data_IF_918823301522
#
_entry.id   IF_918823301522
#
_cell.length_a   1.000
_cell.length_b   1.000
_cell.length_c   1.000
_cell.angle_alpha   90.00
_cell.angle_beta   90.00
_cell.angle_gamma   90.00
#
_symmetry.space_group_name_H-M   'P 1'
#
loop_
_entity.id
_entity.type
_entity.pdbx_description
1 polymer ?
#
# COMPACT_ATOMS: atom_id res chain seq x y z
N UNK A 1 8.99 11.21 -1.80
CA UNK A 1 8.76 9.85 -1.24
C UNK A 1 7.49 11.17 0.40
N UNK A 2 8.33 12.00 1.07
CA UNK A 2 7.51 12.87 2.14
C UNK A 2 6.10 13.29 1.62
N UNK A 3 5.83 13.64 0.79
CA UNK A 3 4.74 14.03 0.04
C UNK A 3 3.95 13.12 -0.30
N UNK A 4 4.22 12.28 -0.91
CA UNK A 4 3.56 10.71 -1.08
C UNK A 4 3.18 10.32 0.19
N UNK A 5 3.42 9.89 1.12
CA UNK A 5 3.16 9.51 2.90
C UNK A 5 2.03 10.71 3.16
N UNK A 6 2.07 12.23 3.00
CA UNK A 6 1.43 12.81 3.51
C UNK A 6 0.44 12.75 2.48
N UNK A 7 0.17 12.48 1.66
CA UNK A 7 -0.89 12.57 0.13
C UNK A 7 -2.15 11.12 0.68
N UNK A 8 -0.95 10.44 0.90
CA UNK A 8 -1.56 8.91 1.30
C UNK A 8 -2.04 8.88 2.27
N UNK A 9 -1.47 9.61 3.79
CA UNK A 9 -1.86 9.41 4.99
C UNK A 9 -3.14 10.14 5.02
N UNK A 10 -3.37 12.09 4.50
CA UNK A 10 -4.43 12.08 4.53
C UNK A 10 -5.45 12.06 3.63
N UNK A 11 -4.94 11.38 2.21
CA UNK A 11 -6.74 11.17 1.60
C UNK A 11 -6.83 9.92 1.83
N UNK A 12 -6.29 8.46 2.46
CA UNK A 12 -6.96 8.11 2.95
C UNK A 12 -7.78 8.51 4.47
N UNK A 13 -7.11 9.33 5.20
CA UNK A 13 -7.87 9.50 6.81
C UNK A 13 -9.22 10.31 6.25
N UNK A 14 -9.08 11.06 5.04
CA UNK A 14 -10.41 12.22 4.77
C UNK A 14 -11.29 10.99 4.19
N UNK A 15 -11.05 9.93 3.70
CA UNK A 15 -12.31 8.62 3.09
C UNK A 15 -12.96 7.72 4.32
N UNK A 16 -11.74 7.15 5.63
CA UNK A 16 -12.00 6.30 6.20
C UNK A 16 -12.62 6.91 7.53
N UNK A 17 -11.82 7.92 8.08
CA UNK A 17 -12.44 8.45 9.50
C UNK A 17 -13.44 9.07 9.27
N UNK A 18 -14.65 9.59 8.67
CA UNK A 18 -15.66 10.12 8.47
C UNK A 18 -16.67 8.95 8.22
N UNK A 19 -16.07 7.70 7.41
CA UNK A 19 -16.92 6.99 7.47
C UNK A 19 -16.69 5.56 8.53
N UNK A 20 -16.06 5.86 9.43
CA UNK A 20 -16.14 5.32 10.85
C UNK A 20 -16.94 5.91 11.86
N UNK A 21 -16.76 7.37 11.81
CA UNK A 21 -16.63 7.86 13.17
C UNK A 21 -18.58 8.24 12.75
N UNK A 22 -18.53 8.61 11.55
CA UNK A 22 -20.38 9.49 11.57
C UNK A 22 -21.44 8.57 10.79
N UNK A 23 -21.21 7.20 10.95
CA UNK A 23 -22.37 5.88 10.93
C UNK A 23 -23.96 5.65 11.94
N UNK A 24 -24.83 5.86 10.63
CA UNK A 24 -25.90 5.56 11.38
C UNK A 24 -26.60 4.18 11.44
N UNK A 25 -26.12 3.48 10.54
CA UNK A 25 -26.14 1.86 10.65
C UNK A 25 -25.31 0.96 11.26
N UNK A 26 -25.53 -0.32 11.71
CA UNK A 26 -24.25 -1.12 12.23
C UNK A 26 -23.29 -1.58 11.22
N UNK A 27 -22.49 -2.30 12.17
CA UNK A 27 -21.20 -2.38 11.40
C UNK A 27 -21.48 -3.86 10.50
N UNK A 28 -21.10 -4.02 9.14
CA UNK A 28 -20.67 -5.16 8.71
C UNK A 28 -19.37 -5.75 9.29
N UNK A 29 -18.98 -6.89 10.09
CA UNK A 29 -17.72 -7.05 10.49
C UNK A 29 -16.49 -7.25 9.45
N UNK A 30 -16.87 -7.25 8.34
CA UNK A 30 -15.43 -7.46 7.23
C UNK A 30 -15.26 -5.65 6.89
N UNK A 31 -16.36 -5.64 6.37
CA UNK A 31 -16.26 -4.03 6.29
C UNK A 31 -15.41 -3.00 7.39
N UNK A 32 -15.96 -3.55 8.61
CA UNK A 32 -15.36 -2.81 9.87
C UNK A 32 -14.02 -3.17 9.92
N UNK A 33 -13.35 -4.31 9.51
CA UNK A 33 -11.98 -5.15 9.49
C UNK A 33 -10.72 -4.03 8.38
N UNK A 34 -11.77 -3.92 7.74
CA UNK A 34 -11.21 -3.30 6.53
C UNK A 34 -11.07 -1.68 6.47
N UNK A 35 -11.70 -0.73 6.89
CA UNK A 35 -11.95 0.06 7.22
C UNK A 35 -11.12 0.52 8.86
N UNK A 36 -10.53 -0.47 9.24
CA UNK A 36 -9.55 -0.21 10.84
C UNK A 36 -8.37 -0.15 10.19
N UNK A 37 -8.24 -1.57 9.00
CA UNK A 37 -6.81 -1.44 8.40
C UNK A 37 -6.55 0.16 8.12
N UNK A 38 -7.24 0.32 6.97
CA UNK A 38 -6.98 1.66 6.55
C UNK A 38 -6.98 2.84 7.45
N UNK A 39 -7.56 3.00 8.16
CA UNK A 39 -7.54 4.02 9.51
C UNK A 39 -6.13 3.84 10.46
N UNK A 40 -5.92 2.84 10.71
CA UNK A 40 -4.32 2.37 10.96
C UNK A 40 -3.18 3.20 10.27
N UNK A 41 -3.35 2.68 8.52
CA UNK A 41 -2.28 2.62 7.83
C UNK A 41 -2.76 4.01 7.72
N UNK A 42 -3.52 4.92 7.62
CA UNK A 42 -3.45 6.45 7.27
C UNK A 42 -2.49 7.13 8.59
N UNK A 43 -2.70 6.96 9.64
CA UNK A 43 -1.75 7.43 10.89
C UNK A 43 -1.09 7.21 10.30
N UNK A 44 -0.21 5.73 10.26
CA UNK A 44 1.32 5.02 10.09
C UNK A 44 1.85 6.52 8.88
N UNK A 45 1.11 6.33 7.87
CA UNK A 45 1.64 7.19 6.64
C UNK A 45 1.94 8.62 7.46
N UNK A 46 1.44 9.02 8.48
CA UNK A 46 2.07 10.49 8.68
C UNK A 46 3.02 10.48 9.58
N UNK A 47 3.66 9.59 10.08
CA UNK A 47 4.62 8.88 10.43
C UNK A 47 6.25 8.52 9.28
N UNK A 48 5.86 8.20 8.48
CA UNK A 48 6.26 8.18 7.30
C UNK A 48 7.00 9.26 7.20
N UNK A 49 6.07 10.75 6.88
CA UNK A 49 6.58 12.41 6.94
C UNK A 49 7.44 12.46 7.29
N UNK A 50 8.04 12.48 8.84
CA UNK A 50 8.94 12.61 9.29
C UNK A 50 10.26 11.41 9.05
N UNK A 51 9.93 10.39 8.99
CA UNK A 51 10.98 8.88 9.01
C UNK A 51 10.75 8.13 7.35
N UNK A 52 10.68 8.92 6.35
CA UNK A 52 10.42 8.53 4.91
C UNK A 52 11.03 6.91 4.86
N UNK A 53 12.42 6.84 5.09
CA UNK A 53 12.97 5.43 4.77
C UNK A 53 13.06 4.77 5.91
N UNK A 54 12.59 5.09 7.26
CA UNK A 54 12.63 3.90 8.28
C UNK A 54 10.96 3.18 8.27
N UNK A 55 9.79 4.06 7.27
CA UNK A 55 8.46 3.59 7.08
C UNK A 55 8.50 3.14 5.95
N UNK A 56 9.96 2.87 4.94
CA UNK A 56 9.30 2.51 3.31
C UNK A 56 8.98 1.54 3.60
N UNK A 57 8.44 0.27 4.16
CA UNK A 57 8.02 -1.09 4.68
C UNK A 57 6.69 -0.33 3.91
N UNK A 58 5.85 0.25 5.05
CA UNK A 58 4.40 0.94 4.33
C UNK A 58 4.37 1.53 2.70
N UNK A 59 5.44 1.95 2.00
CA UNK A 59 5.19 2.28 0.86
C UNK A 59 5.06 1.00 -0.11
N UNK A 60 6.36 -0.08 0.38
CA UNK A 60 6.05 -1.04 -0.35
C UNK A 60 4.71 -1.82 -0.08
N UNK A 61 4.24 -1.72 0.99
CA UNK A 61 2.77 -2.24 1.32
C UNK A 61 1.73 -1.36 0.28
N UNK A 62 2.04 -0.09 0.25
CA UNK A 62 0.92 0.11 -0.54
C UNK A 62 0.89 0.17 -1.74
N UNK A 63 2.57 -0.12 -3.21
CA UNK A 63 2.37 -0.25 -4.07
C UNK A 63 2.39 -2.01 -4.40
N UNK A 64 2.23 -2.93 -3.42
CA UNK A 64 1.82 -4.86 -3.49
C UNK A 64 0.64 -4.41 -3.57
N UNK A 65 -0.21 -3.70 -2.67
CA UNK A 65 -1.47 -3.56 -2.33
C UNK A 65 -2.53 -3.42 -3.83
N UNK A 66 -2.05 -2.02 -4.37
CA UNK A 66 -2.39 -1.89 -5.23
C UNK A 66 -1.90 -2.64 -6.90
N UNK A 67 -0.79 -3.48 -7.01
CA UNK A 67 -0.26 -4.26 -7.78
C UNK A 67 -1.44 -6.04 -7.78
N UNK A 68 -1.27 -5.68 -6.01
CA UNK A 68 -2.52 -7.24 -6.57
C UNK A 68 -3.99 -7.21 -6.80
N UNK A 69 -4.42 -6.12 -6.00
CA UNK A 69 -5.81 -5.64 -6.41
C UNK A 69 -5.89 -5.36 -8.05
N UNK A 70 -4.78 -4.86 -9.24
CA UNK A 70 -5.42 -4.73 -10.25
C UNK A 70 -5.04 -5.87 -11.17
N UNK A 71 -4.36 -7.08 -10.45
CA UNK A 71 -4.12 -8.32 -11.09
C UNK A 71 -4.87 -9.07 -10.66
N UNK A 72 -5.08 -9.12 -9.45
CA UNK A 72 -6.20 -10.64 -8.82
C UNK A 72 -7.23 -9.95 -8.96
N UNK A 73 -8.09 -8.64 -8.83
CA UNK A 73 -9.48 -8.34 -8.59
C UNK A 73 -10.02 -7.76 -9.88
N UNK A 74 -9.28 -6.77 -10.32
CA UNK A 74 -9.44 -5.93 -11.59
C UNK A 74 -9.51 -6.37 -12.94
N UNK A 75 -8.42 -7.35 -13.20
CA UNK A 75 -8.67 -7.93 -14.18
C UNK A 75 -9.83 -9.12 -14.44
N UNK A 76 -9.70 -10.26 -13.44
CA UNK A 76 -10.56 -11.20 -13.45
C UNK A 76 -12.16 -10.15 -13.59
N UNK A 77 -12.15 -8.97 -12.99
CA UNK A 77 -13.18 -8.35 -12.93
C UNK A 77 -13.94 -7.33 -14.59
N UNK A 78 -12.90 -7.63 -15.20
CA UNK A 78 -13.22 -6.80 -16.64
C UNK A 78 -13.06 -8.39 -17.45
N UNK A 79 -11.98 -8.57 -17.31
CA UNK A 79 -12.57 -10.01 -18.65
C UNK A 79 -13.84 -10.85 -18.23
N UNK A 80 -14.24 -10.91 -16.95
CA UNK A 80 -15.18 -11.94 -16.27
C UNK A 80 -16.51 -11.06 -17.34
N UNK A 81 -16.79 -9.51 -17.34
CA UNK A 81 -17.60 -8.76 -17.83
C UNK A 81 -18.36 -7.95 -16.67
N UNK A 82 -17.79 -7.90 -15.38
CA UNK A 82 -18.36 -7.33 -13.88
C UNK A 82 -17.99 -5.85 -13.31
N UNK A 83 -17.72 -5.39 -14.59
CA UNK A 83 -17.27 -4.24 -14.56
C UNK A 83 -17.99 -2.79 -14.38
N UNK A 84 -17.76 -2.69 -13.07
CA UNK A 84 -18.56 -1.61 -12.22
C UNK A 84 -18.54 0.12 -12.57
N UNK A 85 -18.92 0.92 -12.34
CA UNK A 85 -18.52 2.04 -11.82
C UNK A 85 -17.59 2.30 -11.15
N UNK A 86 -18.12 1.36 -9.66
CA UNK A 86 -16.85 1.63 -8.67
C UNK A 86 -15.80 0.96 -8.73
N UNK A 87 -15.89 -0.36 -9.61
CA UNK A 87 -14.50 -0.96 -10.36
C UNK A 87 -13.45 0.34 -11.15
N UNK A 88 -14.22 0.97 -11.55
CA UNK A 88 -13.58 2.09 -12.67
C UNK A 88 -12.36 3.10 -11.90
N UNK A 89 -13.06 3.69 -10.54
CA UNK A 89 -12.88 4.10 -9.88
C UNK A 89 -11.59 3.65 -9.02
N UNK A 90 -11.90 2.45 -8.34
CA UNK A 90 -10.55 1.90 -7.77
C UNK A 90 -9.80 1.77 -8.65
N UNK A 91 -9.51 1.09 -10.06
CA UNK A 91 -8.61 0.55 -10.95
C UNK A 91 -8.26 1.94 -11.39
N UNK A 92 -7.84 3.08 -11.39
CA UNK A 92 -8.27 4.66 -11.75
C UNK A 92 -7.15 4.76 -10.38
N UNK A 93 -7.49 4.75 -9.28
CA UNK A 93 -6.61 5.19 -8.09
C UNK A 93 -5.77 4.51 -7.50
N UNK A 94 -5.88 3.10 -8.08
CA UNK A 94 -5.13 1.78 -7.78
C UNK A 94 -3.83 2.02 -8.92
N UNK A 95 -4.04 2.55 -10.34
CA UNK A 95 -3.50 2.60 -11.05
C UNK A 95 -2.44 3.79 -10.71
N UNK A 96 -2.93 4.58 -11.02
CA UNK A 96 -2.30 6.07 -10.72
C UNK A 96 -1.27 5.69 -9.73
N UNK A 97 -2.03 5.43 -8.05
CA UNK A 97 -0.60 5.20 -6.84
C UNK A 97 0.55 4.03 -7.26
N UNK A 98 0.11 3.24 -8.24
CA UNK A 98 1.10 1.77 -8.24
C UNK A 98 2.20 2.75 -9.11
N UNK A 99 1.71 3.63 -10.28
CA UNK A 99 2.70 4.16 -11.26
C UNK A 99 3.33 5.41 -10.12
N UNK A 100 3.00 6.48 -9.68
CA UNK A 100 3.47 6.83 -8.01
C UNK A 100 4.23 6.37 -7.47
N UNK A 101 4.05 4.81 -6.77
CA UNK A 101 5.08 4.21 -5.81
C UNK A 101 6.24 3.51 -6.87
N UNK A 102 6.33 3.52 -7.53
CA UNK A 102 7.06 2.93 -8.70
C UNK A 102 8.41 4.15 -8.86
N UNK A 103 7.50 5.25 -9.04
CA UNK A 103 8.90 6.78 -9.27
C UNK A 103 9.49 6.87 -8.12
N UNK A 104 8.61 7.23 -7.04
CA UNK A 104 8.93 7.80 -6.22
C UNK A 104 9.44 6.75 -4.73
N UNK A 105 9.57 5.48 -4.97
CA UNK A 105 10.42 4.10 -4.27
C UNK A 105 11.77 4.35 -4.31
N UNK A 106 12.61 4.55 -3.74
CA UNK A 106 14.17 4.57 -3.84
C UNK A 106 14.96 2.92 -4.24
N UNK A 107 14.69 2.63 -4.91
CA UNK A 107 14.95 1.07 -5.95
C UNK A 107 16.03 0.92 -5.25
N UNK A 108 17.33 1.72 -5.41
CA UNK A 108 18.19 1.34 -5.37
C UNK A 108 18.59 0.95 -3.29
N UNK A 109 17.95 1.89 -2.75
CA UNK A 109 17.72 1.90 -1.66
C UNK A 109 16.97 -0.17 -0.96
N UNK A 110 16.45 -0.21 -1.67
CA UNK A 110 15.62 -1.08 -1.73
C UNK A 110 16.07 -2.67 -1.76
N UNK A 111 16.82 -2.43 -3.37
CA UNK A 111 18.06 -3.89 -3.78
C UNK A 111 18.80 -3.94 -2.41
N UNK A 112 19.06 -2.89 -2.34
CA UNK A 112 20.93 -3.15 -1.10
C UNK A 112 20.41 -3.82 0.16
N UNK A 113 18.76 -2.68 0.71
CA UNK A 113 18.77 -3.47 1.97
C UNK A 113 17.47 -4.45 2.23
N UNK A 114 17.32 -5.20 1.38
CA UNK A 114 15.70 -5.95 1.66
C UNK A 114 16.40 -7.14 1.05
N UNK A 115 16.78 -6.72 -0.84
CA UNK A 115 17.05 -7.82 -1.57
C UNK A 115 18.54 -8.59 -1.64
N UNK A 116 19.33 -7.75 -1.58
CA UNK A 116 21.01 -7.68 -1.21
C UNK A 116 21.25 -8.57 0.21
N UNK A 117 20.31 -7.97 0.89
CA UNK A 117 20.43 -8.44 2.44
C UNK A 117 20.43 -9.74 2.72
N UNK A 118 19.20 -10.27 2.19
CA UNK A 118 18.48 -11.59 2.32
C UNK A 118 19.90 -12.80 1.53
N UNK A 119 19.91 -12.40 0.80
CA UNK A 119 21.29 -13.32 0.15
C UNK A 119 22.57 -13.35 0.76
N UNK A 120 23.03 -11.92 1.03
CA UNK A 120 24.05 -12.04 1.69
C UNK A 120 24.16 -12.58 3.34
N UNK A 121 23.16 -12.04 3.93
CA UNK A 121 22.88 -12.91 5.53
C UNK A 121 23.08 -14.71 5.21
N UNK A 122 22.50 -15.85 4.09
CA UNK A 122 22.51 -16.71 3.77
C UNK A 122 23.53 -17.12 3.40
N UNK A 123 24.31 -16.17 2.83
CA UNK A 123 25.96 -16.95 2.39
C UNK A 123 26.72 -17.06 3.83
N UNK A 124 26.63 -15.60 4.40
CA UNK A 124 27.54 -15.48 5.81
C UNK A 124 27.22 -16.84 6.52
N UNK A 125 25.33 -17.16 6.59
CA UNK A 125 25.07 -18.42 7.80
C UNK A 125 25.61 -19.74 6.95
N UNK A 126 25.38 -19.83 5.58
CA UNK A 126 26.18 -21.08 4.90
C UNK A 126 27.61 -21.35 5.10
N UNK A 127 28.22 -20.65 5.39
CA UNK A 127 29.88 -20.38 5.35
C UNK A 127 30.76 -20.27 4.14
N UNK A 128 29.97 -20.19 3.36
CA UNK A 128 29.98 -19.92 1.95
C UNK A 128 31.17 -18.85 1.18
N UNK A 129 32.26 -18.12 1.98
CA UNK A 129 32.70 -17.79 1.56
C UNK A 129 34.53 -17.86 2.10
N UNK A 130 35.71 -17.61 1.46
CA UNK A 130 36.54 -17.93 2.45
C UNK A 130 37.01 -16.95 3.42
#
# INVERSE_FOLDING_TARGET
MRFLYLLTGIGLGIEVWPAMTFRTKPWDPLYGVADSFWAALSLLMLLGVRFPVKMLPLMLLQLFYKLTWLILVAYPLWTGGHWSPLASELFMACAIGAVLGLIVIPWPYVFENYIRAIFTREASAAGLRP
#
